data_IF_683329985723
#
_entry.id   IF_683329985723
#
_cell.length_a   1.000
_cell.length_b   1.000
_cell.length_c   1.000
_cell.angle_alpha   90.00
_cell.angle_beta   90.00
_cell.angle_gamma   90.00
#
_symmetry.space_group_name_H-M   'P 1'
#
loop_
_entity.id
_entity.type
_entity.pdbx_description
1 polymer ?
#
# COMPACT_ATOMS: atom_id res chain seq x y z
N UNK A 1 12.57 -16.88 -14.46
CA UNK A 1 10.71 -16.18 -13.91
C UNK A 1 10.45 -15.19 -15.15
N UNK A 2 9.35 -14.90 -15.05
CA UNK A 2 8.27 -14.30 -16.80
C UNK A 2 8.86 -12.83 -15.95
N UNK A 3 9.15 -12.01 -17.23
CA UNK A 3 9.22 -10.35 -16.76
C UNK A 3 8.07 -9.79 -16.33
N UNK A 4 8.06 -8.87 -15.36
CA UNK A 4 7.41 -8.27 -14.22
C UNK A 4 7.16 -7.10 -15.96
N UNK A 5 5.65 -6.84 -15.37
CA UNK A 5 5.27 -5.47 -16.66
C UNK A 5 5.67 -3.77 -15.78
N UNK A 6 5.58 -2.87 -16.17
CA UNK A 6 5.77 -1.74 -15.79
C UNK A 6 5.04 -1.81 -13.99
N UNK A 7 3.90 -1.56 -14.67
CA UNK A 7 2.54 -1.70 -13.83
C UNK A 7 2.50 -2.48 -12.19
N UNK A 8 3.39 -3.37 -13.11
CA UNK A 8 3.60 -4.85 -11.43
C UNK A 8 4.90 -4.40 -10.88
N UNK A 9 5.48 -3.66 -11.40
CA UNK A 9 6.96 -3.31 -10.60
C UNK A 9 6.28 -2.03 -9.88
N UNK A 10 5.39 -1.05 -10.38
CA UNK A 10 4.88 -0.45 -9.33
C UNK A 10 3.87 -0.51 -8.57
N UNK A 11 3.19 -1.61 -8.83
CA UNK A 11 2.99 -2.30 -7.40
C UNK A 11 3.45 -2.66 -6.21
N UNK A 12 4.80 -3.48 -6.78
CA UNK A 12 5.27 -3.99 -5.91
C UNK A 12 6.61 -2.64 -5.14
N UNK A 13 6.74 -1.79 -5.83
CA UNK A 13 7.58 -0.98 -5.24
C UNK A 13 6.52 0.54 -4.51
N UNK A 14 5.42 0.46 -4.68
CA UNK A 14 4.16 1.22 -3.54
C UNK A 14 4.12 0.29 -2.36
N UNK A 15 3.83 -0.77 -2.83
CA UNK A 15 3.88 -1.81 -1.51
C UNK A 15 5.14 -1.77 -0.52
N UNK A 16 6.10 -1.25 -0.83
CA UNK A 16 7.72 -0.94 -0.02
C UNK A 16 7.41 0.00 0.08
N UNK A 17 6.68 0.92 -0.12
CA UNK A 17 7.04 3.01 -0.33
C UNK A 17 5.83 2.28 1.22
N UNK A 18 4.45 1.93 1.37
CA UNK A 18 3.92 1.87 2.25
C UNK A 18 4.66 1.18 3.30
N UNK A 19 5.04 0.00 3.25
CA UNK A 19 5.88 -0.63 4.49
C UNK A 19 7.16 0.70 5.06
N UNK A 20 7.70 1.25 4.06
CA UNK A 20 8.87 2.36 4.68
C UNK A 20 8.12 3.64 5.42
N UNK A 21 6.78 3.99 4.79
CA UNK A 21 6.19 5.21 5.58
C UNK A 21 5.34 4.76 7.23
N UNK A 22 5.56 3.17 7.37
CA UNK A 22 5.19 2.93 9.17
C UNK A 22 6.54 3.10 9.47
N UNK A 23 7.92 3.21 9.50
CA UNK A 23 8.66 3.69 10.01
C UNK A 23 9.00 5.07 10.79
N UNK A 24 8.25 5.86 9.62
CA UNK A 24 7.85 7.33 10.63
C UNK A 24 6.26 7.26 11.79
N UNK A 25 6.18 6.48 11.91
CA UNK A 25 5.38 6.29 12.93
C UNK A 25 5.75 5.84 14.47
N UNK A 26 4.88 6.14 15.31
CA UNK A 26 5.14 5.77 17.19
C UNK A 26 5.43 3.99 16.69
N UNK A 27 6.21 3.51 17.59
CA UNK A 27 6.82 2.34 17.71
C UNK A 27 5.45 1.03 18.24
N UNK A 28 4.81 1.99 18.90
CA UNK A 28 3.45 1.05 19.36
C UNK A 28 2.27 0.82 18.50
N UNK A 29 2.30 2.10 17.36
CA UNK A 29 1.50 1.82 16.30
C UNK A 29 2.02 1.52 15.12
N UNK A 30 2.87 0.91 15.13
CA UNK A 30 3.93 0.66 13.66
C UNK A 30 2.96 -1.11 12.98
N UNK A 31 2.54 -1.76 13.87
CA UNK A 31 2.26 -3.07 13.72
C UNK A 31 0.76 -2.96 12.91
N UNK A 32 -0.05 -1.90 14.06
CA UNK A 32 -1.87 -1.94 12.95
C UNK A 32 -1.37 -0.90 11.64
N UNK A 33 -0.67 -0.01 11.40
CA UNK A 33 -0.07 0.45 9.69
C UNK A 33 0.07 -0.41 9.18
N UNK A 34 1.41 -1.71 9.27
CA UNK A 34 1.98 -2.81 8.26
C UNK A 34 0.56 -3.53 8.75
N UNK A 35 -0.09 -3.91 9.66
CA UNK A 35 -1.20 -5.09 9.18
C UNK A 35 -2.48 -4.17 8.20
N UNK A 36 -2.90 -3.30 8.54
CA UNK A 36 -3.85 -2.22 7.64
C UNK A 36 -3.33 -2.50 5.95
N UNK A 37 -2.09 -2.03 5.78
CA UNK A 37 -1.86 -2.02 4.34
C UNK A 37 -1.50 -3.50 4.15
N UNK A 38 -1.11 -4.58 4.83
CA UNK A 38 -1.03 -5.89 3.94
C UNK A 38 -2.30 -6.18 4.10
N UNK A 39 -3.43 -5.87 4.89
CA UNK A 39 -4.92 -6.15 4.70
C UNK A 39 -5.44 -5.75 3.27
N UNK A 40 -5.37 -4.52 3.13
CA UNK A 40 -5.49 -3.99 1.59
C UNK A 40 -4.99 -4.40 0.11
N UNK A 41 -3.76 -4.73 0.28
CA UNK A 41 -3.21 -5.42 -0.85
C UNK A 41 -3.54 -6.71 -0.90
N UNK A 42 -3.66 -7.81 0.60
CA UNK A 42 -4.25 -8.96 0.65
C UNK A 42 -5.95 -9.19 -0.34
N UNK A 43 -7.06 -7.71 0.34
CA UNK A 43 -8.46 -7.82 -0.88
C UNK A 43 -7.98 -7.83 -1.99
N UNK A 44 -7.16 -7.94 -2.70
CA UNK A 44 -6.71 -7.23 -3.96
C UNK A 44 -6.08 -8.29 -5.22
N UNK A 45 -5.51 -9.63 -4.34
CA UNK A 45 -4.59 -10.70 -4.53
C UNK A 45 -5.66 -11.23 -5.62
N UNK A 46 -6.66 -11.04 -5.57
CA UNK A 46 -7.37 -12.17 -6.83
C UNK A 46 -7.75 -11.26 -8.01
N UNK A 47 -7.61 -10.14 -8.37
CA UNK A 47 -7.70 -9.32 -9.51
C UNK A 47 -6.51 -10.03 -10.56
N UNK A 48 -7.53 -9.72 -11.70
CA UNK A 48 -6.24 -10.59 -12.83
C UNK A 48 -5.30 -9.07 -13.32
N UNK A 49 -4.37 -10.06 -13.06
CA UNK A 49 -2.86 -8.95 -13.38
C UNK A 49 -2.71 -8.24 -14.58
N UNK A 50 -3.73 -8.43 -15.84
CA UNK A 50 -4.16 -7.79 -17.16
C UNK A 50 -5.19 -6.70 -17.26
N UNK A 51 -5.88 -6.93 -15.72
CA UNK A 51 -7.14 -5.43 -15.78
C UNK A 51 -5.85 -4.50 -15.05
N UNK A 52 -5.01 -3.66 -16.14
CA UNK A 52 -4.71 -2.38 -16.09
C UNK A 52 -5.52 -1.68 -15.30
N UNK A 53 -6.57 -1.15 -15.75
CA UNK A 53 -7.48 0.11 -15.51
C UNK A 53 -7.66 -0.16 -13.74
N UNK A 54 -7.93 -1.33 -13.28
CA UNK A 54 -8.35 -1.48 -12.07
C UNK A 54 -6.99 -1.36 -11.34
N UNK A 55 -6.15 -2.28 -11.62
CA UNK A 55 -4.70 -1.83 -10.64
C UNK A 55 -4.14 -0.67 -10.91
N UNK A 56 -4.58 0.48 -12.40
CA UNK A 56 -4.06 1.86 -11.93
C UNK A 56 -5.23 2.69 -11.11
N UNK A 57 -6.28 2.29 -11.06
CA UNK A 57 -7.21 2.83 -10.11
C UNK A 57 -6.92 2.66 -8.41
N UNK A 58 -6.80 1.45 -8.37
CA UNK A 58 -6.37 1.24 -6.78
C UNK A 58 -4.83 2.34 -6.58
N UNK A 59 -3.75 1.67 -7.58
CA UNK A 59 -2.37 2.24 -7.44
C UNK A 59 -2.96 4.01 -6.77
N UNK A 60 -3.90 4.73 -7.97
CA UNK A 60 -4.01 6.34 -7.22
C UNK A 60 -4.39 6.50 -6.10
N UNK A 61 -5.53 5.39 -6.21
CA UNK A 61 -6.34 5.89 -4.66
C UNK A 61 -5.31 5.61 -3.72
N UNK A 62 -4.21 4.23 -3.76
CA UNK A 62 -2.99 4.00 -2.16
C UNK A 62 -2.72 4.85 -2.42
N UNK A 63 -2.00 5.84 -3.30
CA UNK A 63 -1.31 6.90 -2.99
C UNK A 63 -1.69 7.82 -2.24
N UNK A 64 -2.58 8.47 -2.64
CA UNK A 64 -4.18 9.59 -2.27
C UNK A 64 -3.45 8.77 -0.35
N UNK A 65 -3.92 8.01 -0.12
CA UNK A 65 -4.38 7.06 0.94
C UNK A 65 -3.09 7.26 2.47
N UNK A 66 -1.60 6.83 1.27
CA UNK A 66 -0.75 6.92 1.93
C UNK A 66 0.18 8.04 2.14
N UNK A 67 -0.35 9.31 1.30
CA UNK A 67 -0.11 11.05 1.60
C UNK A 67 -0.62 11.40 2.75
N UNK A 68 -2.14 10.69 2.70
CA UNK A 68 -3.24 11.15 4.28
C UNK A 68 -2.50 10.28 5.40
N UNK A 69 -1.93 8.87 5.11
CA UNK A 69 -1.59 8.38 6.44
C UNK A 69 0.30 8.64 6.76
N UNK A 70 0.44 9.58 5.46
CA UNK A 70 1.95 9.70 6.55
C UNK A 70 1.63 10.84 6.98
N UNK A 71 1.16 11.93 7.10
CA UNK A 71 0.70 13.11 8.35
C UNK A 71 1.00 13.00 9.51
N UNK A 72 1.91 13.31 10.39
CA UNK A 72 2.60 13.31 11.44
C UNK A 72 1.17 13.14 12.45
N UNK A 73 0.44 14.20 12.37
CA UNK A 73 -1.12 14.36 13.18
C UNK A 73 -1.77 12.47 12.89
N UNK A 74 -1.91 11.90 12.38
CA UNK A 74 -2.51 10.50 12.65
C UNK A 74 -1.31 9.90 12.92
N UNK A 75 -1.24 9.47 14.45
CA UNK A 75 -0.73 8.41 14.68
C UNK A 75 -1.03 7.02 15.29
N UNK A 76 -2.28 6.84 15.00
CA UNK A 76 -2.73 5.67 14.89
C UNK A 76 -3.76 5.22 13.94
N UNK A 77 -4.20 4.09 13.41
CA UNK A 77 -4.84 3.17 12.69
C UNK A 77 -5.78 2.51 13.88
N UNK A 78 -6.87 2.27 14.07
CA UNK A 78 -7.53 0.68 14.49
C UNK A 78 -8.63 0.45 13.88
N UNK A 79 -8.60 -0.73 13.92
CA UNK A 79 -9.45 -1.55 12.67
C UNK A 79 -11.38 -1.40 13.23
#
# INVERSE_FOLDING_TARGET
>A
MPRLSGLQKDVLSFYRECLRAVRQKQSDTRENFRAFARSEFRKNIGINKKDFGTIEYLLRNGRRKLETYQDPGIRNISR
#
